data_IF_976725517675
#
_entry.id   IF_976725517675
#
_cell.length_a   1.000
_cell.length_b   1.000
_cell.length_c   1.000
_cell.angle_alpha   90.00
_cell.angle_beta   90.00
_cell.angle_gamma   90.00
#
_symmetry.space_group_name_H-M   'P 1'
#
loop_
_entity.id
_entity.type
_entity.pdbx_description
1 polymer ?
#
# COMPACT_ATOMS: atom_id res chain seq x y z
N UNK A 1 14.55 18.94 -16.82
CA UNK A 1 13.56 17.72 -17.58
C UNK A 1 12.01 17.10 -16.72
N UNK A 2 11.27 17.88 -16.68
CA UNK A 2 10.06 17.34 -16.13
C UNK A 2 9.10 15.89 -16.59
N UNK A 3 9.71 15.16 -15.61
CA UNK A 3 9.42 13.89 -16.00
C UNK A 3 8.22 13.35 -14.62
N UNK A 4 7.19 13.16 -14.96
CA UNK A 4 6.65 12.55 -13.73
C UNK A 4 6.24 10.43 -14.13
N UNK A 5 6.38 10.56 -13.27
CA UNK A 5 6.18 8.62 -12.85
C UNK A 5 5.06 8.37 -12.56
N UNK A 6 4.20 7.49 -13.56
CA UNK A 6 2.97 6.67 -13.10
C UNK A 6 3.56 5.45 -12.92
N UNK A 7 2.59 4.99 -12.34
CA UNK A 7 3.02 3.65 -11.82
C UNK A 7 1.40 2.64 -11.22
N UNK A 8 1.31 1.92 -12.02
CA UNK A 8 0.18 1.36 -11.80
C UNK A 8 0.27 -0.35 -10.39
N UNK A 9 -0.30 -0.34 -9.57
CA UNK A 9 0.17 -2.01 -8.21
C UNK A 9 -1.12 -1.80 -7.39
N UNK A 10 -1.06 -3.31 -7.87
CA UNK A 10 -1.93 -3.92 -6.81
C UNK A 10 -1.63 -4.33 -5.56
N UNK A 11 -2.59 -3.78 -4.72
CA UNK A 11 -2.53 -4.84 -3.32
C UNK A 11 -3.58 -5.44 -2.73
N UNK A 12 -3.20 -6.25 -1.81
CA UNK A 12 -3.69 -7.03 -1.73
C UNK A 12 -4.40 -6.98 -0.59
N UNK A 13 -5.67 -7.17 0.34
CA UNK A 13 -6.02 -7.15 1.99
C UNK A 13 -5.43 -8.10 2.67
N UNK A 14 -5.19 -8.90 2.59
CA UNK A 14 -4.45 -10.40 3.33
C UNK A 14 -3.24 -10.74 2.43
N UNK A 15 -2.18 -10.87 3.39
CA UNK A 15 -0.93 -11.41 3.14
C UNK A 15 -0.97 -12.89 3.20
N UNK A 16 -0.88 -13.99 2.70
CA UNK A 16 -0.60 -15.58 2.76
C UNK A 16 0.40 -15.61 4.28
N UNK A 17 0.82 -15.11 4.74
CA UNK A 17 1.08 -15.19 5.97
C UNK A 17 1.97 -13.87 7.26
N UNK A 18 0.56 -13.68 7.04
CA UNK A 18 0.42 -12.44 8.12
C UNK A 18 0.91 -12.65 9.38
N UNK A 19 1.84 -12.38 10.09
CA UNK A 19 3.04 -13.05 11.36
C UNK A 19 1.91 -11.77 12.26
N UNK A 20 1.00 -11.99 13.46
CA UNK A 20 0.71 -11.41 14.75
C UNK A 20 1.33 -11.67 15.61
N UNK A 21 1.72 -10.57 16.51
CA UNK A 21 1.93 -11.01 17.93
C UNK A 21 0.93 -11.37 18.70
N UNK A 22 1.09 -12.20 19.26
CA UNK A 22 -0.46 -13.28 20.16
C UNK A 22 0.32 -13.05 21.91
N UNK A 23 -1.00 -12.63 22.78
CA UNK A 23 -0.73 -13.05 23.77
C UNK A 23 -0.50 -14.50 24.12
N UNK A 24 -0.11 -15.20 25.18
CA UNK A 24 0.16 -16.96 25.67
C UNK A 24 -1.20 -17.19 25.80
N UNK A 25 -2.44 -16.39 25.92
CA UNK A 25 -3.51 -16.93 26.00
C UNK A 25 -4.40 -16.75 25.20
N UNK A 26 -4.31 -15.97 23.57
CA UNK A 26 -4.84 -15.71 23.21
C UNK A 26 -5.21 -16.71 21.89
N UNK A 27 -6.24 -17.54 21.13
CA UNK A 27 -6.46 -17.79 20.21
C UNK A 27 -5.57 -17.55 18.63
N UNK A 28 -4.89 -18.49 18.28
CA UNK A 28 -4.82 -17.74 16.51
C UNK A 28 -5.67 -17.56 15.71
N UNK A 29 -5.11 -16.11 14.98
CA UNK A 29 -5.67 -15.29 14.70
C UNK A 29 -6.28 -15.82 12.79
N UNK A 30 -7.05 -16.48 12.78
CA UNK A 30 -7.31 -17.29 11.71
C UNK A 30 -8.53 -16.40 10.89
N UNK A 31 -7.56 -15.50 9.43
CA UNK A 31 -8.33 -14.66 8.92
C UNK A 31 -9.04 -15.95 7.58
N UNK A 32 -10.07 -16.17 8.39
CA UNK A 32 -11.07 -17.31 7.30
C UNK A 32 -11.64 -16.50 6.07
N UNK A 33 -10.33 -16.86 4.93
CA UNK A 33 -11.30 -16.75 3.85
C UNK A 33 -11.36 -17.81 3.26
N UNK A 34 -12.75 -17.96 2.58
CA UNK A 34 -12.55 -19.54 1.99
C UNK A 34 -11.79 -20.08 0.67
N UNK A 35 -11.27 -18.97 -0.18
CA UNK A 35 -10.02 -19.12 -0.89
C UNK A 35 -9.35 -18.08 -1.04
N UNK A 36 -8.15 -18.24 -1.70
CA UNK A 36 -7.19 -16.94 -2.07
C UNK A 36 -7.87 -16.10 -3.37
N UNK A 37 -8.39 -16.21 -4.07
CA UNK A 37 -9.38 -15.51 -5.19
C UNK A 37 -10.05 -14.54 -4.42
N UNK A 38 -10.92 -14.96 -3.41
CA UNK A 38 -11.65 -13.96 -2.67
C UNK A 38 -11.41 -13.02 -1.58
N UNK A 39 -9.17 -12.84 -1.92
CA UNK A 39 -8.91 -11.60 -1.50
C UNK A 39 -9.38 -10.57 -1.90
N UNK A 40 -9.84 -9.75 -1.33
CA UNK A 40 -10.27 -8.42 -2.11
C UNK A 40 -8.97 -7.95 -2.22
N UNK A 41 -8.58 -7.47 -3.78
CA UNK A 41 -7.56 -6.82 -4.14
C UNK A 41 -8.33 -5.31 -4.54
N UNK A 42 -7.09 -4.32 -4.54
CA UNK A 42 -7.42 -2.57 -5.25
C UNK A 42 -6.05 -2.58 -5.41
N UNK A 43 -6.12 -1.86 -6.61
CA UNK A 43 -5.23 -1.22 -7.47
C UNK A 43 -5.43 0.44 -7.06
N UNK A 44 -4.40 1.03 -6.88
CA UNK A 44 -3.50 2.23 -7.01
C UNK A 44 -2.80 2.28 -8.00
N UNK A 45 -3.37 3.31 -9.23
CA UNK A 45 -2.76 4.43 -9.80
C UNK A 45 -1.99 5.97 -8.83
N UNK A 46 -1.04 5.54 -8.89
CA UNK A 46 0.25 6.63 -8.56
C UNK A 46 0.55 7.45 -9.53
N UNK A 47 0.88 8.97 -9.13
CA UNK A 47 1.72 9.47 -10.13
C UNK A 47 3.00 10.17 -9.24
N UNK A 48 4.11 10.69 -9.54
CA UNK A 48 5.02 11.19 -8.41
C UNK A 48 5.92 11.64 -9.47
N UNK A 49 5.74 13.17 -9.32
CA UNK A 49 6.81 14.03 -9.77
C UNK A 49 8.20 14.14 -9.30
N UNK A 50 9.17 15.28 -9.62
CA UNK A 50 10.25 15.07 -8.43
C UNK A 50 9.73 16.72 -8.03
N UNK A 51 10.05 16.95 -6.53
CA UNK A 51 9.82 18.04 -5.98
C UNK A 51 9.82 19.01 -6.40
N UNK A 52 9.47 20.31 -6.48
CA UNK A 52 10.35 21.17 -7.02
C UNK A 52 10.06 22.03 -5.75
N UNK A 53 10.94 23.56 -5.53
CA UNK A 53 10.95 24.63 -4.20
C UNK A 53 10.18 25.28 -5.11
N UNK A 54 9.01 26.00 -4.41
CA UNK A 54 8.50 27.31 -4.31
C UNK A 54 9.43 28.67 -4.33
N UNK A 55 9.19 29.65 -4.83
CA UNK A 55 9.61 30.99 -4.58
C UNK A 55 9.59 30.91 -2.47
N UNK A 56 8.79 30.50 -1.86
CA UNK A 56 8.85 30.67 -0.51
C UNK A 56 9.48 29.68 0.43
N UNK A 57 10.67 29.06 -0.39
CA UNK A 57 11.23 28.06 -0.18
C UNK A 57 10.49 26.95 0.25
N UNK A 58 9.12 26.76 -0.43
CA UNK A 58 8.69 25.31 0.33
C UNK A 58 8.97 24.26 -0.60
N UNK A 59 8.72 23.11 -0.32
CA UNK A 59 8.60 21.49 -1.50
C UNK A 59 7.13 21.77 -1.39
N UNK A 60 7.28 21.61 -3.16
CA UNK A 60 5.79 21.63 -3.73
C UNK A 60 5.94 20.76 -5.10
N UNK A 61 5.19 19.30 -4.44
CA UNK A 61 4.69 18.59 -5.53
C UNK A 61 3.62 18.83 -6.59
N UNK A 62 3.87 19.58 -7.62
CA UNK A 62 2.79 19.55 -8.82
C UNK A 62 2.63 18.33 -9.55
#
# INVERSE_FOLDING_TARGET
>A
MNYVHLDEKWFYFAKDKQHFYMADHEEDLHLTVKNKKYIIKVMFLVAVARPRWDSKNHKVCE
#
